data_IF_487156618414
#
_entry.id   IF_487156618414
#
_cell.length_a   1.000
_cell.length_b   1.000
_cell.length_c   1.000
_cell.angle_alpha   90.00
_cell.angle_beta   90.00
_cell.angle_gamma   90.00
#
_symmetry.space_group_name_H-M   'P 1'
#
loop_
_entity.id
_entity.type
_entity.pdbx_description
1 polymer ?
#
# COMPACT_ATOMS: atom_id res chain seq x y z
N UNK A 1 -16.67 -11.10 14.38
CA UNK A 1 -15.14 -11.08 13.30
C UNK A 1 -13.91 -11.60 14.22
N UNK A 2 -12.96 -12.01 13.24
CA UNK A 2 -11.84 -12.56 14.45
C UNK A 2 -11.07 -11.74 14.93
N UNK A 3 -10.37 -11.85 15.54
CA UNK A 3 -9.91 -11.11 16.54
C UNK A 3 -8.04 -11.17 15.46
N UNK A 4 -7.65 -10.31 15.61
CA UNK A 4 -6.91 -9.89 14.61
C UNK A 4 -5.30 -9.02 15.48
N UNK A 5 -4.41 -9.81 15.03
CA UNK A 5 -3.67 -8.74 16.16
C UNK A 5 -2.57 -7.92 14.69
N UNK A 6 -2.87 -6.76 15.66
CA UNK A 6 -2.26 -5.45 15.06
C UNK A 6 -0.96 -4.88 14.78
N UNK A 7 -0.59 -4.82 13.87
CA UNK A 7 1.13 -4.32 13.79
C UNK A 7 1.50 -2.85 13.20
N UNK A 8 1.74 -1.97 14.10
CA UNK A 8 2.47 -0.55 13.75
C UNK A 8 3.13 -0.77 12.63
N UNK A 9 2.32 -0.26 11.23
CA UNK A 9 3.79 -0.16 9.94
C UNK A 9 4.07 0.94 10.10
N UNK A 10 5.20 1.61 9.65
CA UNK A 10 6.22 2.80 9.54
C UNK A 10 5.69 3.60 8.01
N UNK A 11 4.40 4.10 8.07
CA UNK A 11 4.70 4.69 6.61
C UNK A 11 4.81 6.15 6.07
N UNK A 12 5.40 6.27 6.89
CA UNK A 12 6.57 7.97 6.94
C UNK A 12 7.71 7.41 6.31
N UNK A 13 8.51 6.42 6.88
CA UNK A 13 10.01 6.27 6.61
C UNK A 13 10.68 7.12 6.55
N UNK A 14 10.49 7.73 7.75
CA UNK A 14 11.32 9.32 8.14
C UNK A 14 12.41 8.68 8.80
N UNK A 15 13.15 8.00 8.81
CA UNK A 15 14.13 7.68 9.87
C UNK A 15 15.27 7.18 9.18
N UNK A 16 15.74 8.67 8.56
CA UNK A 16 16.77 8.95 7.49
C UNK A 16 18.44 8.74 7.46
N UNK A 17 19.01 8.24 6.74
CA UNK A 17 20.69 7.71 6.85
C UNK A 17 20.90 6.99 7.29
N UNK A 18 20.26 5.74 8.41
CA UNK A 18 20.29 4.48 9.04
C UNK A 18 19.58 3.73 8.29
N UNK A 19 20.91 2.45 8.37
CA UNK A 19 20.61 1.21 7.18
C UNK A 19 19.60 0.19 8.14
N UNK A 20 18.85 -0.66 7.26
CA UNK A 20 17.98 -1.65 8.11
C UNK A 20 18.30 -2.72 7.39
N UNK A 21 18.30 -3.61 8.32
CA UNK A 21 18.50 -4.88 7.61
C UNK A 21 17.27 -5.48 7.36
N UNK A 22 16.57 -6.61 6.94
CA UNK A 22 15.35 -7.36 6.40
C UNK A 22 15.67 -8.44 7.14
N UNK A 23 14.48 -9.12 8.24
CA UNK A 23 14.83 -9.86 9.20
C UNK A 23 13.91 -10.98 8.98
N UNK A 24 12.85 -10.67 8.40
CA UNK A 24 11.91 -11.48 8.02
C UNK A 24 10.50 -10.71 7.69
N UNK A 25 10.20 -11.44 6.36
CA UNK A 25 8.66 -10.81 5.72
C UNK A 25 7.62 -12.21 6.22
N UNK A 26 7.10 -10.96 6.62
CA UNK A 26 5.71 -11.42 7.69
C UNK A 26 4.29 -10.95 6.83
N UNK A 27 3.17 -12.30 7.51
CA UNK A 27 1.82 -11.66 6.88
C UNK A 27 1.05 -11.32 7.83
N UNK A 28 0.03 -10.00 7.84
CA UNK A 28 -0.42 -9.11 8.42
C UNK A 28 -1.82 -9.22 8.32
N UNK A 29 -2.48 -9.54 8.99
CA UNK A 29 -4.41 -9.71 8.62
C UNK A 29 -4.77 -8.79 8.21
N UNK A 30 -4.20 -7.30 8.90
CA UNK A 30 -4.61 -5.88 8.79
C UNK A 30 -4.72 -5.78 7.12
N UNK A 31 -3.90 -5.69 6.14
CA UNK A 31 -3.69 -5.60 4.84
C UNK A 31 -3.67 -7.04 4.10
N UNK A 32 -3.74 -6.48 2.73
CA UNK A 32 -3.00 -7.37 1.70
C UNK A 32 -2.17 -7.72 1.50
N UNK A 33 -1.26 -6.46 1.71
CA UNK A 33 0.56 -6.49 1.26
C UNK A 33 0.80 -7.39 2.47
N UNK A 34 2.15 -7.98 2.13
CA UNK A 34 3.43 -8.43 3.27
C UNK A 34 4.24 -7.43 4.17
N UNK A 35 4.07 -7.60 5.10
CA UNK A 35 5.43 -6.35 5.97
C UNK A 35 6.42 -7.52 5.92
N UNK A 36 7.71 -6.44 5.82
CA UNK A 36 8.69 -7.07 6.53
C UNK A 36 9.20 -6.19 7.65
N UNK A 37 10.04 -7.17 8.40
CA UNK A 37 10.62 -6.50 9.53
C UNK A 37 11.71 -6.14 9.35
N UNK A 38 12.38 -4.91 10.12
CA UNK A 38 13.63 -3.91 9.85
C UNK A 38 14.04 -3.61 11.15
N UNK A 39 15.54 -4.13 11.21
CA UNK A 39 16.63 -4.17 12.23
C UNK A 39 17.24 -2.91 12.04
N UNK A 40 17.64 -1.65 12.40
CA UNK A 40 18.44 -0.91 12.35
C UNK A 40 19.30 -1.06 12.74
N UNK A 41 20.25 -0.09 12.06
CA UNK A 41 21.84 0.21 12.58
C UNK A 41 21.76 0.41 14.34
N UNK A 42 20.64 1.08 14.62
CA UNK A 42 20.51 1.97 16.19
C UNK A 42 20.20 1.07 16.91
N UNK A 43 19.98 -0.32 16.48
CA UNK A 43 19.09 -1.19 17.24
C UNK A 43 17.77 -0.67 17.51
N UNK A 44 16.93 -0.10 16.84
CA UNK A 44 15.32 0.15 16.64
C UNK A 44 14.70 -1.14 14.92
N UNK A 45 13.56 -1.59 15.93
CA UNK A 45 13.32 -2.49 14.96
C UNK A 45 11.59 -1.61 14.27
N UNK A 46 11.51 -1.76 12.89
CA UNK A 46 9.90 -1.16 12.32
C UNK A 46 10.05 -2.15 11.66
N UNK A 47 8.54 -2.87 11.30
CA UNK A 47 7.82 -2.79 9.94
C UNK A 47 7.81 -2.00 9.06
N UNK A 48 7.80 -2.11 7.79
CA UNK A 48 7.15 -1.66 6.37
C UNK A 48 6.45 -2.32 5.18
N UNK A 49 5.64 -1.98 4.64
CA UNK A 49 4.80 -2.52 3.05
C UNK A 49 6.43 -3.33 2.35
N UNK A 50 6.19 -4.63 2.35
CA UNK A 50 7.17 -5.21 1.90
C UNK A 50 6.84 -5.14 0.11
N UNK A 51 8.03 -4.49 -0.22
CA UNK A 51 7.82 -4.52 -1.92
C UNK A 51 8.13 -5.71 -2.64
N UNK A 52 7.54 -6.34 -3.92
CA UNK A 52 8.07 -7.28 -4.64
C UNK A 52 9.61 -7.80 -4.82
N UNK A 53 10.35 -8.85 -4.49
CA UNK A 53 11.44 -8.92 -4.83
C UNK A 53 12.60 -8.69 -3.27
N UNK A 54 12.37 -7.72 -2.27
CA UNK A 54 12.92 -7.83 -1.17
C UNK A 54 12.64 -9.12 -0.41
N UNK A 55 13.85 -9.19 0.51
CA UNK A 55 13.69 -10.76 0.72
C UNK A 55 14.75 -10.50 1.76
N UNK A 56 14.84 -11.54 2.90
CA UNK A 56 15.99 -11.54 4.26
C UNK A 56 17.21 -11.46 3.97
N UNK A 57 17.69 -10.95 4.78
CA UNK A 57 19.11 -10.24 4.44
C UNK A 57 19.65 -8.90 3.87
N UNK A 58 18.14 -8.38 2.99
CA UNK A 58 18.47 -7.04 2.48
C UNK A 58 18.65 -6.18 3.00
N UNK A 59 19.45 -4.68 2.87
CA UNK A 59 19.77 -3.52 3.26
C UNK A 59 18.70 -2.58 2.82
N UNK A 60 18.15 -2.03 3.81
CA UNK A 60 17.23 -0.57 3.42
C UNK A 60 17.49 0.69 4.00
N UNK A 61 17.34 1.75 3.01
CA UNK A 61 17.62 2.81 3.70
C UNK A 61 16.44 3.78 2.96
N UNK A 62 16.42 5.09 3.68
CA UNK A 62 15.40 6.00 3.65
C UNK A 62 16.69 7.54 3.23
N UNK A 63 16.13 8.50 2.80
CA UNK A 63 16.75 9.74 2.95
C UNK A 63 17.21 10.30 1.43
N UNK A 64 18.00 11.02 1.54
CA UNK A 64 18.96 12.00 0.18
C UNK A 64 20.13 11.12 -0.49
N UNK A 65 20.43 10.18 0.47
CA UNK A 65 21.49 9.11 0.19
C UNK A 65 21.32 8.00 -0.04
N UNK A 66 20.02 7.32 -0.13
CA UNK A 66 19.33 6.53 -0.52
C UNK A 66 19.77 6.21 -2.67
N UNK A 67 19.67 4.96 -2.78
CA UNK A 67 20.12 4.46 -4.17
C UNK A 67 18.65 4.07 -4.25
N UNK A 68 18.28 4.07 -5.11
CA UNK A 68 17.03 3.40 -6.07
C UNK A 68 16.89 2.27 -6.17
N UNK A 69 17.42 1.51 -5.11
CA UNK A 69 16.74 -0.28 -5.12
C UNK A 69 15.74 -0.28 -4.15
N UNK A 70 15.13 -1.74 -4.74
CA UNK A 70 13.78 -2.17 -4.23
C UNK A 70 13.67 -1.90 -2.30
N UNK A 71 13.12 -1.10 -2.15
CA UNK A 71 12.98 -1.24 -0.65
C UNK A 71 13.08 0.44 -0.16
N UNK A 72 14.17 0.96 -0.84
CA UNK A 72 14.59 2.45 -0.40
C UNK A 72 13.75 3.40 -0.55
N UNK A 73 13.47 4.09 0.68
CA UNK A 73 12.55 5.65 0.48
C UNK A 73 13.39 6.97 0.04
N UNK A 74 12.88 7.20 -0.85
CA UNK A 74 13.57 8.42 -1.43
C UNK A 74 12.80 9.70 -1.73
N UNK A 75 13.16 11.03 -2.02
CA UNK A 75 12.46 11.62 -2.45
C UNK A 75 11.97 11.83 -3.56
N UNK A 76 11.03 12.57 -4.13
CA UNK A 76 10.35 12.49 -5.64
C UNK A 76 11.40 13.18 -6.39
N UNK A 77 12.11 13.79 -5.95
CA UNK A 77 12.88 15.02 -6.51
C UNK A 77 14.43 14.11 -7.14
N UNK A 78 14.26 12.90 -6.52
CA UNK A 78 15.91 11.85 -6.05
C UNK A 78 15.36 10.67 -6.97
N UNK A 79 14.18 10.21 -7.49
CA UNK A 79 13.80 9.13 -7.87
C UNK A 79 14.09 9.30 -9.62
N UNK A 80 15.08 8.00 -10.44
CA UNK A 80 14.82 8.48 -11.23
C UNK A 80 13.72 8.04 -12.16
N UNK A 81 13.37 8.97 -13.33
CA UNK A 81 11.94 9.43 -14.33
C UNK A 81 11.78 7.60 -14.54
N UNK A 82 10.09 7.08 -14.81
CA UNK A 82 10.19 6.14 -14.98
C UNK A 82 10.13 4.49 -13.99
N UNK A 83 10.86 5.30 -12.70
CA UNK A 83 10.55 3.83 -11.66
C UNK A 83 9.41 3.67 -11.27
N UNK A 84 9.07 2.47 -10.91
CA UNK A 84 7.93 1.98 -10.29
C UNK A 84 8.17 2.62 -8.21
N UNK A 85 7.35 2.96 -7.95
CA UNK A 85 7.45 3.18 -6.64
C UNK A 85 5.65 3.13 -5.88
N UNK A 86 5.78 3.03 -4.23
CA UNK A 86 5.04 2.69 -3.57
C UNK A 86 4.92 3.52 -2.19
N UNK A 87 3.96 3.11 -1.83
CA UNK A 87 4.13 4.39 -0.60
C UNK A 87 3.85 5.77 -0.56
N UNK A 88 3.72 5.97 -1.02
CA UNK A 88 3.36 7.07 -2.14
C UNK A 88 2.80 8.37 -0.84
N UNK A 89 3.41 9.55 -0.53
CA UNK A 89 3.15 10.59 0.22
C UNK A 89 2.31 11.50 -1.09
N UNK A 90 1.26 11.89 -0.87
CA UNK A 90 0.04 12.86 -1.30
C UNK A 90 0.94 14.60 -0.54
N UNK A 91 1.39 14.76 0.92
CA UNK A 91 1.18 15.77 1.05
C UNK A 91 2.82 15.53 1.89
N UNK A 92 4.13 16.53 1.83
CA UNK A 92 5.12 15.85 2.47
C UNK A 92 5.11 15.94 4.05
N UNK A 93 5.88 14.84 4.80
CA UNK A 93 5.85 14.46 6.04
C UNK A 93 4.43 13.62 6.84
N UNK A 94 3.56 13.41 5.69
CA UNK A 94 1.85 13.36 6.32
C UNK A 94 2.11 11.24 6.49
N UNK A 95 2.79 11.19 5.95
CA UNK A 95 3.08 9.07 5.68
C UNK A 95 2.57 9.14 3.97
N UNK A 96 2.88 8.39 3.67
CA UNK A 96 2.51 7.18 2.52
C UNK A 96 0.66 7.00 2.52
N UNK A 97 0.22 7.09 1.58
CA UNK A 97 -0.90 6.78 1.24
C UNK A 97 -1.92 6.27 -0.07
N UNK A 98 -0.89 6.10 -0.44
CA UNK A 98 -0.82 5.91 -2.53
C UNK A 98 -0.36 4.92 -1.75
N UNK A 99 -0.77 3.78 -3.38
CA UNK A 99 0.22 2.61 -3.94
C UNK A 99 0.24 1.40 -2.37
N UNK A 100 -0.57 1.13 -1.52
CA UNK A 100 -0.30 0.19 -0.62
C UNK A 100 -0.70 -1.19 -0.12
N UNK A 101 -1.41 -1.58 -1.17
CA UNK A 101 -2.57 -2.62 -1.30
C UNK A 101 -1.60 -3.35 -2.27
N UNK A 102 -1.40 -4.80 -2.04
CA UNK A 102 -1.08 -5.83 -2.88
C UNK A 102 -1.11 -5.71 -4.20
N UNK A 103 -0.04 -5.60 -4.75
CA UNK A 103 0.25 -5.55 -6.14
C UNK A 103 0.30 -4.32 -6.57
N UNK A 104 -0.45 -2.96 -6.17
CA UNK A 104 -0.02 -1.63 -6.60
C UNK A 104 1.10 -1.22 -6.46
N UNK A 105 1.36 -0.24 -7.48
CA UNK A 105 2.85 0.61 -7.72
C UNK A 105 1.79 1.89 -8.43
N UNK A 106 2.98 2.58 -8.27
CA UNK A 106 2.72 4.17 -9.05
C UNK A 106 3.73 4.57 -10.04
N UNK A 107 3.98 5.27 -10.79
CA UNK A 107 4.79 5.42 -11.57
C UNK A 107 5.48 6.65 -11.93
N UNK A 108 6.47 7.83 -11.49
CA UNK A 108 7.24 8.31 -11.81
C UNK A 108 7.65 8.98 -13.29
N UNK A 109 6.45 9.88 -14.06
CA UNK A 109 6.65 10.48 -15.39
C UNK A 109 7.31 11.45 -15.78
N UNK A 110 7.04 12.53 -14.94
CA UNK A 110 8.23 13.52 -14.96
C UNK A 110 8.25 14.37 -13.54
N UNK A 111 9.02 15.31 -13.92
CA UNK A 111 9.38 16.51 -12.72
C UNK A 111 9.30 17.99 -13.16
N UNK A 112 8.60 18.61 -12.75
CA UNK A 112 8.45 19.87 -13.42
C UNK A 112 8.42 21.04 -12.06
N UNK A 113 10.00 22.14 -12.29
CA UNK A 113 9.69 22.79 -11.25
C UNK A 113 9.79 22.22 -9.69
N UNK A 114 8.86 22.45 -8.30
CA UNK A 114 8.45 22.08 -7.56
C UNK A 114 7.39 20.46 -7.49
N UNK A 115 7.07 20.41 -8.38
CA UNK A 115 6.10 19.07 -8.96
C UNK A 115 6.45 17.73 -9.21
N UNK A 116 6.21 16.63 -8.87
CA UNK A 116 6.34 15.40 -9.82
C UNK A 116 5.16 15.00 -10.11
N UNK A 117 5.15 14.40 -11.22
CA UNK A 117 3.78 13.70 -12.12
C UNK A 117 3.84 12.50 -12.15
N UNK A 118 2.96 12.01 -11.20
CA UNK A 118 3.13 10.58 -10.67
C UNK A 118 1.53 9.64 -11.77
N UNK A 119 1.72 8.53 -12.30
CA UNK A 119 1.07 7.65 -12.59
C UNK A 119 0.55 7.21 -11.36
N UNK A 120 -0.98 7.28 -11.04
CA UNK A 120 -1.50 6.32 -9.81
C UNK A 120 -1.68 4.73 -9.88
N UNK A 121 -2.05 4.09 -9.25
CA UNK A 121 -2.71 2.65 -9.70
C UNK A 121 -3.74 2.53 -10.07
N UNK A 122 -4.55 3.45 -9.97
CA UNK A 122 -6.06 3.40 -10.57
C UNK A 122 -5.81 4.44 -12.21
N UNK A 123 -4.65 4.44 -12.16
CA UNK A 123 -4.52 5.05 -14.21
C UNK A 123 -4.59 6.33 -13.82
N UNK A 124 -5.07 7.41 -12.89
CA UNK A 124 -4.68 8.72 -13.43
C UNK A 124 -3.80 9.26 -12.91
N UNK A 125 -3.19 10.28 -13.26
CA UNK A 125 -2.27 11.28 -13.11
C UNK A 125 -2.50 12.03 -12.44
N UNK A 126 -1.31 12.45 -11.47
CA UNK A 126 -1.47 13.75 -10.62
C UNK A 126 -0.33 14.37 -10.32
N UNK A 127 -0.01 16.10 -9.86
CA UNK A 127 0.97 16.37 -9.47
C UNK A 127 1.04 16.54 -7.87
N UNK A 128 2.51 15.84 -7.76
CA UNK A 128 3.02 16.05 -5.85
C UNK A 128 4.21 16.44 -6.26
N UNK A 129 4.09 17.38 -4.75
CA UNK A 129 5.66 17.73 -4.21
C UNK A 129 6.53 16.97 -4.38
N UNK A 130 7.91 17.19 -4.86
CA UNK A 130 8.90 16.78 -5.20
C UNK A 130 9.58 16.42 -4.09
N UNK A 131 9.21 17.26 -2.62
CA UNK A 131 9.79 17.09 -1.51
C UNK A 131 8.43 15.64 -0.46
N UNK A 132 7.85 14.94 -1.45
CA UNK A 132 6.95 13.83 -0.76
C UNK A 132 8.32 12.83 -0.85
N UNK A 133 7.96 11.98 -0.16
CA UNK A 133 8.72 10.46 -0.13
C UNK A 133 7.92 8.97 -0.87
N UNK A 134 8.85 8.63 -1.51
CA UNK A 134 8.06 7.53 -1.86
C UNK A 134 9.00 5.82 -1.80
N UNK A 135 8.36 5.10 -1.67
CA UNK A 135 9.42 3.88 -1.65
C UNK A 135 9.50 3.13 -3.07
N UNK A 136 10.56 2.50 -3.64
CA UNK A 136 10.70 2.38 -4.88
C UNK A 136 10.57 1.20 -4.43
N UNK A 137 9.79 0.39 -5.53
CA UNK A 137 9.28 -0.56 -5.87
C UNK A 137 7.76 -0.93 -5.74
N UNK A 138 7.12 -2.27 -6.48
CA UNK A 138 5.73 -2.83 -6.31
C UNK A 138 5.44 -3.65 -5.05
N UNK A 139 4.67 -3.05 -4.46
CA UNK A 139 4.11 -3.96 -3.33
C UNK A 139 3.74 -5.17 -3.98
N UNK A 140 4.16 -5.94 -2.75
CA UNK A 140 4.38 -7.88 -2.62
C UNK A 140 2.73 -8.35 -2.42
N UNK A 141 2.94 -9.74 -2.82
CA UNK A 141 1.58 -10.10 -2.80
C UNK A 141 0.45 -9.76 -4.04
N UNK A 142 1.23 -9.93 -4.92
CA UNK A 142 0.11 -9.24 -6.41
C UNK A 142 -1.36 -10.17 -6.89
N UNK A 143 -0.54 -11.37 -6.00
CA UNK A 143 -1.82 -12.58 -6.80
C UNK A 143 -2.85 -12.32 -5.89
N UNK A 144 -3.08 -11.78 -4.71
CA UNK A 144 -3.56 -11.55 -3.74
C UNK A 144 -5.39 -11.72 -4.61
N UNK A 145 -5.25 -11.01 -5.69
CA UNK A 145 -6.94 -10.55 -6.04
C UNK A 145 -7.25 -11.76 -6.78
N UNK A 146 -6.58 -13.07 -7.47
CA UNK A 146 -7.13 -14.15 -7.85
C UNK A 146 -7.27 -15.22 -7.18
N UNK A 147 -7.56 -14.86 -5.53
CA UNK A 147 -7.82 -15.87 -3.97
C UNK A 147 -9.14 -15.72 -4.46
N UNK A 148 -9.91 -16.78 -4.15
CA UNK A 148 -11.26 -17.06 -4.62
C UNK A 148 -11.68 -17.60 -2.71
N UNK A 149 -12.80 -17.14 -2.27
CA UNK A 149 -13.57 -16.98 -1.19
C UNK A 149 -14.20 -18.67 -0.89
N UNK A 150 -14.55 -19.11 -1.84
CA UNK A 150 -15.35 -20.46 -2.13
C UNK A 150 -16.98 -20.48 -1.67
N UNK A 151 -17.26 -19.34 -0.78
CA UNK A 151 -18.45 -19.12 -0.13
C UNK A 151 -18.45 -18.39 0.20
N UNK A 152 -19.80 -18.01 1.02
CA UNK A 152 -20.54 -16.54 1.61
C UNK A 152 -20.18 -16.28 2.76
N UNK A 153 -20.35 -18.02 3.49
CA UNK A 153 -19.58 -18.31 5.07
C UNK A 153 -18.09 -17.68 5.36
N UNK A 154 -17.28 -17.79 4.17
CA UNK A 154 -15.92 -17.08 4.48
C UNK A 154 -15.84 -15.77 4.80
N UNK A 155 -16.54 -15.45 4.18
CA UNK A 155 -16.74 -13.78 4.14
C UNK A 155 -17.39 -13.30 5.83
N UNK A 156 -18.00 -13.98 5.70
CA UNK A 156 -18.77 -13.70 7.34
C UNK A 156 -17.59 -14.21 8.71
N UNK A 157 -16.73 -14.81 8.16
CA UNK A 157 -15.50 -15.68 9.10
C UNK A 157 -14.92 -14.57 9.39
N UNK A 158 -14.42 -13.60 8.11
CA UNK A 158 -13.62 -12.38 8.28
C UNK A 158 -14.49 -11.36 8.45
N UNK A 159 -15.44 -11.03 9.17
CA UNK A 159 -15.98 -10.25 9.85
C UNK A 159 -16.51 -9.13 8.92
N UNK A 160 -17.13 -9.91 7.55
CA UNK A 160 -17.35 -9.13 6.36
C UNK A 160 -19.26 -9.11 6.44
N UNK A 161 -20.20 -8.46 6.84
CA UNK A 161 -21.57 -8.15 6.83
C UNK A 161 -22.19 -9.00 5.48
N UNK A 162 -23.05 -9.02 5.08
CA UNK A 162 -23.74 -9.20 3.50
C UNK A 162 -24.14 -8.17 3.34
N UNK A 163 -23.62 -7.44 2.17
CA UNK A 163 -24.28 -6.41 1.40
C UNK A 163 -26.11 -7.02 1.19
N UNK A 164 -27.25 -6.10 1.04
CA UNK A 164 -28.32 -6.38 0.85
C UNK A 164 -28.29 -5.53 -0.62
N UNK A 165 -28.75 -6.28 -1.44
CA UNK A 165 -29.16 -5.19 -2.67
C UNK A 165 -30.58 -4.73 -2.43
N UNK A 166 -30.39 -2.95 -3.53
CA UNK A 166 -31.61 -2.73 -3.22
C UNK A 166 -33.03 -2.94 -4.32
N UNK A 167 -32.54 -3.83 -4.66
CA UNK A 167 -34.38 -4.40 -5.60
C UNK A 167 -34.41 -4.73 -4.22
N UNK A 168 -33.92 -6.12 -3.45
CA UNK A 168 -35.07 -6.41 -2.32
C UNK A 168 -35.44 -6.21 -1.27
N UNK A 169 -35.06 -4.70 -1.25
CA UNK A 169 -35.39 -3.50 0.02
C UNK A 169 -37.57 -3.12 -0.33
N UNK A 170 -37.13 -2.59 0.45
CA UNK A 170 -38.97 -1.59 0.26
C UNK A 170 -38.39 -0.36 -0.57
N UNK A 171 -39.53 -0.36 -0.90
CA UNK A 171 -39.13 1.67 -1.68
C UNK A 171 -39.03 2.88 -0.83
N UNK A 172 -39.07 2.54 0.77
CA UNK A 172 -39.16 3.56 1.78
C UNK A 172 -37.67 3.85 2.34
N UNK A 173 -36.23 2.21 1.61
CA UNK A 173 -34.94 1.41 2.00
C UNK A 173 -34.26 2.34 1.08
N UNK A 174 -34.74 1.90 -0.29
CA UNK A 174 -34.16 2.18 -1.60
C UNK A 174 -35.08 2.10 -2.92
N UNK A 175 -34.37 3.17 -3.47
CA UNK A 175 -35.11 3.48 -4.85
C UNK A 175 -35.77 2.80 -6.01
N UNK A 176 -34.67 1.03 -5.73
CA UNK A 176 -35.13 0.09 -7.15
C UNK A 176 -35.85 -0.54 -6.25
N UNK A 177 -36.12 -0.36 -4.66
CA UNK A 177 -37.25 -1.45 -4.09
C UNK A 177 -38.24 -1.71 -4.26
N UNK A 178 -39.03 -2.73 -3.60
CA UNK A 178 -40.42 -2.92 -4.18
C UNK A 178 -40.97 -3.84 -5.11
N UNK A 179 -40.22 -4.60 -5.46
CA UNK A 179 -40.54 -5.41 -6.61
C UNK A 179 -40.89 -6.83 -5.91
N UNK A 180 -40.70 -8.01 -6.97
CA UNK A 180 -41.17 -9.06 -6.59
C UNK A 180 -39.90 -10.33 -7.09
N UNK A 181 -38.73 -10.22 -5.86
CA UNK A 181 -37.23 -11.16 -6.00
C UNK A 181 -36.37 -10.40 -6.67
N UNK A 182 -36.33 -10.56 -8.61
CA UNK A 182 -35.39 -9.46 -9.38
C UNK A 182 -35.66 -8.78 -10.00
N UNK A 183 -36.87 -8.05 -9.98
CA UNK A 183 -37.77 -7.56 -10.48
C UNK A 183 -37.06 -5.99 -10.22
N UNK A 184 -36.78 -5.13 -11.20
CA UNK A 184 -36.35 -3.83 -10.79
C UNK A 184 -37.16 -2.79 -11.93
#
# INVERSE_FOLDING_TARGET
GHKQKYRIVDFKRNKFDIPATVKAIEYDPNRTANIALLYYADGEKRYIIAPNGLKVGDTVTAGRTATPNVGNAMYLSDVPLGTLIHNIELMPGKGGSIARGAGTYGQLNAREGKFAVVKMPSGETRMVLVTCLATVGVVSNGEHNLERSGKAGRSRWLGRRPRVRGVVMNPVDHPMGGGEGRNS
#
